data_IF_416606794197
#
_entry.id   IF_416606794197
#
_cell.length_a   1.000
_cell.length_b   1.000
_cell.length_c   1.000
_cell.angle_alpha   90.00
_cell.angle_beta   90.00
_cell.angle_gamma   90.00
#
_symmetry.space_group_name_H-M   'P 1'
#
loop_
_entity.id
_entity.type
_entity.pdbx_description
1 polymer ?
#
# COMPACT_ATOMS: atom_id res chain seq x y z
N UNK A 1 57.00 43.80 10.40
CA UNK A 1 55.86 42.99 10.03
C UNK A 1 55.26 43.12 8.78
N UNK A 2 55.39 43.29 7.59
CA UNK A 2 55.55 43.53 6.27
C UNK A 2 55.76 42.09 5.68
N UNK A 3 56.68 41.78 6.33
CA UNK A 3 57.06 40.38 5.60
C UNK A 3 56.22 38.88 5.74
N UNK A 4 55.93 39.06 6.79
CA UNK A 4 55.14 37.91 7.45
C UNK A 4 53.81 38.18 7.00
N UNK A 5 52.90 38.76 6.74
CA UNK A 5 51.54 39.25 5.61
C UNK A 5 51.75 38.57 4.49
N UNK A 6 53.34 38.98 3.99
CA UNK A 6 53.14 38.42 2.59
C UNK A 6 53.83 37.04 2.28
N UNK A 7 54.01 35.96 3.00
CA UNK A 7 53.94 34.73 3.64
C UNK A 7 52.71 34.17 3.73
N UNK A 8 52.48 34.61 4.71
CA UNK A 8 50.43 34.77 4.82
C UNK A 8 49.80 34.35 3.64
N UNK A 9 49.89 35.66 2.71
CA UNK A 9 48.74 36.11 1.72
C UNK A 9 49.36 34.54 0.93
N UNK A 10 50.42 34.51 0.09
CA UNK A 10 51.50 33.71 -0.35
C UNK A 10 50.94 32.20 -0.47
N UNK A 11 50.69 31.76 1.36
CA UNK A 11 49.96 30.43 1.97
C UNK A 11 49.13 30.43 1.46
N UNK A 12 48.07 31.10 1.95
CA UNK A 12 46.42 31.35 1.40
C UNK A 12 45.97 30.99 0.07
N UNK A 13 46.80 31.78 -0.60
CA UNK A 13 47.10 31.90 -2.22
C UNK A 13 46.89 30.38 -2.82
N UNK A 14 47.80 29.79 -2.15
CA UNK A 14 48.42 28.36 -2.59
C UNK A 14 46.98 27.33 -1.90
N UNK A 15 47.02 27.38 -1.05
CA UNK A 15 45.99 26.76 -0.19
C UNK A 15 44.68 27.01 -1.37
N UNK A 16 44.09 28.21 -1.79
CA UNK A 16 42.81 28.27 -2.30
C UNK A 16 43.22 27.61 -3.67
N UNK A 17 44.04 27.89 -4.48
CA UNK A 17 44.48 27.04 -5.46
C UNK A 17 44.28 25.46 -5.74
N UNK A 18 44.82 24.82 -4.35
CA UNK A 18 44.61 23.70 -4.04
C UNK A 18 43.23 22.86 -3.70
N UNK A 19 42.20 24.13 -3.41
CA UNK A 19 40.89 23.62 -2.98
C UNK A 19 39.98 24.11 -4.65
N UNK A 20 40.61 24.20 -5.26
CA UNK A 20 40.14 24.41 -7.05
C UNK A 20 39.71 23.31 -7.52
N UNK A 21 40.61 21.82 -7.23
CA UNK A 21 40.85 20.51 -8.16
C UNK A 21 40.39 19.64 -7.56
N UNK A 22 39.14 19.11 -7.04
CA UNK A 22 38.25 18.32 -7.18
C UNK A 22 36.55 18.37 -7.38
N UNK A 23 36.36 19.32 -8.60
CA UNK A 23 35.06 19.13 -8.64
C UNK A 23 34.90 17.92 -9.85
N UNK A 24 34.94 16.66 -9.03
CA UNK A 24 34.64 15.63 -10.06
C UNK A 24 33.07 15.97 -10.24
N UNK A 25 32.77 16.53 -11.41
CA UNK A 25 31.50 16.38 -12.14
C UNK A 25 30.91 15.00 -11.76
N UNK A 26 29.89 15.32 -10.68
CA UNK A 26 29.03 14.13 -10.64
C UNK A 26 28.62 13.99 -12.11
N UNK A 27 28.92 13.07 -12.73
CA UNK A 27 28.20 12.59 -14.05
C UNK A 27 27.01 12.18 -13.69
N UNK A 28 26.13 12.79 -14.04
CA UNK A 28 24.30 12.06 -13.57
C UNK A 28 24.80 11.36 -14.46
N UNK A 29 24.27 9.73 -14.13
CA UNK A 29 24.26 8.40 -14.69
C UNK A 29 22.61 8.50 -15.31
N UNK A 30 22.57 7.73 -16.73
CA UNK A 30 20.87 7.59 -17.24
C UNK A 30 20.61 6.08 -16.12
N UNK A 31 19.25 6.44 -15.33
CA UNK A 31 19.04 5.59 -15.23
C UNK A 31 18.07 4.87 -16.49
N UNK A 32 18.62 3.10 -16.67
CA UNK A 32 18.37 2.07 -17.75
C UNK A 32 16.93 1.15 -16.58
N UNK A 33 15.74 1.02 -16.82
CA UNK A 33 15.28 0.04 -16.40
C UNK A 33 15.48 -1.82 -16.77
N UNK A 34 15.60 -2.69 -15.61
CA UNK A 34 15.66 -3.99 -16.40
C UNK A 34 14.92 -4.28 -17.77
N UNK A 35 15.56 -5.13 -18.51
CA UNK A 35 14.43 -5.41 -19.75
C UNK A 35 13.91 -4.56 -20.71
N UNK A 36 13.63 -3.01 -20.85
CA UNK A 36 13.58 -2.05 -21.08
C UNK A 36 14.96 -1.38 -22.34
N UNK A 37 14.67 -0.88 -23.29
CA UNK A 37 15.78 0.05 -23.59
C UNK A 37 15.84 1.19 -23.43
N UNK A 38 16.94 1.88 -23.29
CA UNK A 38 17.56 2.87 -23.40
C UNK A 38 18.50 3.39 -24.32
N UNK A 39 18.97 4.71 -24.35
CA UNK A 39 19.59 5.67 -24.78
C UNK A 39 20.64 6.36 -24.34
N UNK A 40 21.93 5.94 -24.28
CA UNK A 40 23.38 6.83 -23.68
C UNK A 40 23.34 7.86 -24.46
N UNK A 41 23.00 8.95 -24.03
CA UNK A 41 23.58 10.44 -24.79
C UNK A 41 24.91 10.64 -25.39
N UNK A 42 25.30 10.92 -26.17
CA UNK A 42 26.82 11.19 -26.89
C UNK A 42 26.19 11.58 -28.20
N UNK A 43 26.71 13.00 -28.31
CA UNK A 43 26.57 14.45 -29.45
C UNK A 43 27.92 14.52 -29.39
N UNK A 44 28.35 15.03 -30.40
CA UNK A 44 29.82 15.67 -31.51
C UNK A 44 29.36 16.44 -32.03
N UNK A 45 29.58 17.83 -31.66
CA UNK A 45 29.70 19.37 -32.08
C UNK A 45 31.01 19.97 -32.25
N UNK A 46 31.83 19.84 -33.41
CA UNK A 46 31.40 19.37 -34.53
C UNK A 46 31.43 17.95 -35.21
N UNK A 47 29.80 17.34 -36.28
CA UNK A 47 30.37 15.79 -35.97
C UNK A 47 31.58 15.70 -36.87
N UNK A 48 31.59 14.35 -36.72
CA UNK A 48 33.15 14.04 -37.30
C UNK A 48 33.37 13.74 -38.23
N UNK A 49 34.21 14.76 -39.15
CA UNK A 49 34.34 14.74 -40.81
C UNK A 49 34.55 13.04 -40.97
N UNK A 50 33.76 13.10 -42.43
CA UNK A 50 33.33 12.12 -43.06
C UNK A 50 34.84 11.80 -44.07
N UNK A 51 36.01 10.96 -43.06
CA UNK A 51 36.48 10.17 -43.42
C UNK A 51 36.41 8.89 -43.17
N UNK A 52 37.53 7.52 -43.52
CA UNK A 52 37.33 6.21 -43.06
C UNK A 52 37.34 5.92 -41.64
N UNK A 53 36.11 6.30 -41.66
CA UNK A 53 36.25 6.28 -39.60
C UNK A 53 35.62 5.10 -39.21
N UNK A 54 36.34 4.31 -38.47
CA UNK A 54 35.55 2.92 -37.40
C UNK A 54 35.39 3.63 -35.97
N UNK A 55 34.35 3.20 -35.51
CA UNK A 55 33.81 3.95 -34.10
C UNK A 55 33.54 2.78 -33.77
N UNK A 56 33.66 2.80 -32.24
CA UNK A 56 33.55 1.54 -30.95
C UNK A 56 32.77 2.02 -29.70
N UNK A 57 31.52 1.50 -29.31
CA UNK A 57 30.96 1.09 -28.61
C UNK A 57 31.97 0.66 -27.95
N UNK A 58 32.39 0.68 -26.17
CA UNK A 58 32.60 -0.22 -25.49
C UNK A 58 31.75 -0.01 -24.00
N UNK A 59 31.37 -1.26 -23.58
CA UNK A 59 31.21 -1.57 -21.93
C UNK A 59 32.46 -2.04 -21.34
N UNK A 60 33.11 -0.76 -20.60
CA UNK A 60 34.58 -0.79 -20.11
C UNK A 60 35.67 -1.60 -21.17
N UNK A 61 36.38 -2.53 -21.38
CA UNK A 61 36.60 -3.19 -22.36
C UNK A 61 36.17 -4.05 -23.80
N UNK A 62 35.23 -4.17 -23.32
CA UNK A 62 33.98 -5.32 -24.34
C UNK A 62 33.70 -4.57 -25.26
N UNK A 63 33.80 -4.55 -26.72
CA UNK A 63 33.23 -4.09 -27.89
C UNK A 63 31.59 -4.06 -28.19
N UNK A 64 30.46 -3.59 -27.76
CA UNK A 64 29.57 -3.73 -27.75
C UNK A 64 28.58 -3.25 -29.02
N UNK A 65 29.39 -2.22 -29.63
CA UNK A 65 29.25 -2.30 -31.09
C UNK A 65 30.18 -1.50 -31.86
N UNK A 66 30.48 -1.75 -33.12
CA UNK A 66 31.51 -1.39 -33.89
C UNK A 66 30.81 -1.19 -35.31
N UNK A 67 30.92 0.23 -36.11
CA UNK A 67 30.92 0.73 -36.97
C UNK A 67 31.77 1.49 -37.64
N UNK A 68 31.68 1.19 -39.09
CA UNK A 68 32.73 1.73 -40.24
C UNK A 68 31.96 2.45 -40.91
N UNK A 69 32.12 3.71 -41.26
CA UNK A 69 31.83 4.34 -42.35
C UNK A 69 32.65 5.16 -43.29
N UNK A 70 32.14 5.10 -44.12
CA UNK A 70 32.85 5.69 -45.68
C UNK A 70 32.72 7.41 -45.51
N UNK A 71 33.67 7.98 -46.38
CA UNK A 71 34.03 9.30 -46.97
C UNK A 71 32.31 10.19 -46.84
N UNK A 72 31.37 9.17 -47.82
CA UNK A 72 30.35 9.55 -48.11
C UNK A 72 28.99 9.71 -46.90
N UNK A 73 29.53 9.13 -45.50
CA UNK A 73 29.05 8.83 -44.21
C UNK A 73 28.00 7.70 -44.61
N UNK A 74 28.29 6.88 -45.31
CA UNK A 74 27.06 5.52 -45.61
C UNK A 74 27.77 4.59 -44.64
N UNK A 75 27.11 3.75 -43.87
CA UNK A 75 27.84 2.84 -43.28
C UNK A 75 28.11 1.70 -43.85
N UNK A 76 29.10 0.89 -43.88
CA UNK A 76 29.72 0.08 -44.59
C UNK A 76 29.73 -1.70 -44.07
N UNK A 77 30.27 -1.72 -42.50
CA UNK A 77 30.49 -2.79 -41.76
C UNK A 77 30.00 -2.40 -40.50
N UNK A 78 29.13 -3.36 -39.86
CA UNK A 78 28.68 -3.03 -38.94
C UNK A 78 28.56 -4.60 -37.81
N UNK A 79 29.29 -4.51 -37.08
CA UNK A 79 29.36 -5.37 -35.80
C UNK A 79 28.78 -4.53 -34.13
N UNK A 80 27.62 -5.81 -33.91
CA UNK A 80 26.53 -5.16 -32.62
C UNK A 80 26.77 -6.24 -31.67
N UNK A 81 26.49 -6.54 -30.36
CA UNK A 81 26.38 -6.97 -29.63
C UNK A 81 24.38 -7.17 -29.61
N UNK A 82 23.56 -8.20 -29.67
CA UNK A 82 22.39 -8.55 -29.85
C UNK A 82 22.09 -7.08 -29.19
N UNK A 83 20.83 -6.45 -29.69
CA UNK A 83 20.35 -4.77 -29.13
C UNK A 83 20.94 -3.26 -29.15
N UNK A 84 22.46 -3.96 -29.39
CA UNK A 84 23.24 -2.37 -29.40
C UNK A 84 23.26 -1.41 -31.26
N UNK A 85 22.71 -0.38 -30.95
CA UNK A 85 22.43 0.30 -32.65
C UNK A 85 23.06 1.71 -32.24
N UNK A 86 23.13 2.31 -33.41
CA UNK A 86 23.16 4.08 -33.39
C UNK A 86 22.24 4.28 -34.70
N UNK A 87 22.12 5.82 -34.61
CA UNK A 87 21.29 6.09 -35.57
C UNK A 87 21.85 6.26 -37.08
N UNK A 88 21.14 6.10 -38.18
CA UNK A 88 22.28 5.32 -39.30
C UNK A 88 22.53 6.58 -40.21
N UNK A 89 21.98 7.83 -39.18
CA UNK A 89 23.24 9.14 -39.98
C UNK A 89 23.49 9.68 -38.79
N UNK A 90 24.31 8.87 -38.11
CA UNK A 90 24.86 9.52 -36.54
C UNK A 90 26.46 10.19 -37.08
N UNK A 91 27.06 9.96 -37.65
CA UNK A 91 28.03 10.35 -38.53
C UNK A 91 27.83 11.92 -39.38
N UNK A 92 26.50 12.06 -40.12
CA UNK A 92 26.57 13.15 -40.30
C UNK A 92 25.71 14.30 -39.66
N UNK A 93 24.64 13.75 -38.67
CA UNK A 93 24.43 14.82 -37.28
C UNK A 93 25.29 15.13 -36.34
N UNK A 94 26.42 13.74 -36.12
CA UNK A 94 27.17 13.80 -34.57
C UNK A 94 26.55 13.74 -33.86
N UNK A 95 24.51 12.56 -33.85
CA UNK A 95 24.25 11.94 -32.65
C UNK A 95 24.83 10.65 -32.80
N UNK A 96 26.09 10.20 -32.15
CA UNK A 96 26.43 8.96 -31.45
C UNK A 96 25.75 8.40 -30.57
N UNK A 97 24.51 8.71 -30.09
CA UNK A 97 24.06 8.10 -28.91
C UNK A 97 23.65 6.19 -29.13
N UNK A 98 24.13 5.90 -28.06
CA UNK A 98 24.15 3.80 -28.03
C UNK A 98 22.50 4.28 -27.77
N UNK A 99 22.02 3.30 -28.80
CA UNK A 99 20.80 2.70 -28.07
C UNK A 99 20.80 1.09 -27.44
N UNK A 100 20.13 0.77 -26.73
CA UNK A 100 20.22 -1.01 -26.19
C UNK A 100 18.76 -0.88 -26.29
N UNK A 101 18.60 -1.74 -27.02
CA UNK A 101 16.77 -2.81 -26.81
C UNK A 101 16.68 -3.31 -25.21
N UNK A 102 17.37 -3.85 -24.46
CA UNK A 102 17.28 -4.08 -23.21
C UNK A 102 18.70 -4.06 -22.47
N UNK A 103 17.97 -3.38 -21.05
CA UNK A 103 18.62 -3.11 -19.97
C UNK A 103 19.43 -4.58 -19.36
N UNK A 104 20.40 -5.08 -19.31
CA UNK A 104 20.75 -6.52 -18.38
C UNK A 104 21.42 -5.55 -16.66
N UNK A 105 20.85 -6.69 -15.73
CA UNK A 105 21.01 -6.33 -14.34
C UNK A 105 22.48 -7.45 -14.53
N UNK A 106 23.91 -6.70 -14.65
CA UNK A 106 25.08 -6.79 -14.39
C UNK A 106 25.69 -6.78 -12.87
N UNK A 107 25.80 -5.33 -13.06
CA UNK A 107 26.45 -3.80 -11.88
C UNK A 107 25.70 -3.08 -11.75
N UNK A 108 25.49 -2.41 -10.53
CA UNK A 108 24.47 -1.48 -10.05
C UNK A 108 24.54 0.09 -11.37
N UNK A 109 26.34 0.30 -11.17
CA UNK A 109 26.61 0.54 -12.41
C UNK A 109 27.45 0.64 -13.64
N UNK A 110 27.08 0.66 -14.55
CA UNK A 110 28.37 0.19 -15.93
C UNK A 110 28.69 1.67 -16.89
N UNK A 111 30.17 1.58 -17.37
CA UNK A 111 30.38 2.97 -18.01
C UNK A 111 30.86 2.32 -19.49
N UNK A 112 30.01 3.12 -20.31
CA UNK A 112 30.08 3.02 -21.48
C UNK A 112 30.60 4.23 -22.13
N UNK A 113 32.14 3.59 -23.40
CA UNK A 113 32.93 4.56 -23.73
C UNK A 113 32.63 4.78 -25.15
N UNK A 114 32.20 6.05 -25.95
CA UNK A 114 32.66 5.70 -27.32
C UNK A 114 34.40 6.17 -27.68
N UNK A 115 34.62 5.54 -28.69
CA UNK A 115 35.95 5.33 -28.99
C UNK A 115 36.19 5.74 -30.89
N UNK A 116 36.66 6.64 -31.21
CA UNK A 116 37.38 6.51 -32.31
C UNK A 116 38.23 5.59 -33.15
N UNK A 117 38.38 5.08 -33.72
CA UNK A 117 39.69 4.04 -34.07
C UNK A 117 40.35 4.30 -35.02
N UNK A 118 41.56 4.74 -35.24
CA UNK A 118 42.37 5.26 -36.70
C UNK A 118 43.64 4.44 -36.57
N UNK A 119 43.74 3.51 -37.36
CA UNK A 119 45.14 2.45 -36.65
C UNK A 119 45.24 1.76 -36.11
N UNK A 120 46.23 2.15 -35.01
CA UNK A 120 46.18 1.61 -33.31
C UNK A 120 45.91 2.66 -32.37
N UNK A 121 45.44 3.75 -32.88
CA UNK A 121 45.10 4.77 -31.99
C UNK A 121 43.60 4.88 -31.32
N UNK A 122 43.13 4.49 -30.29
CA UNK A 122 41.70 4.92 -29.94
C UNK A 122 42.09 6.13 -29.24
N UNK A 123 40.96 6.99 -29.55
CA UNK A 123 40.73 8.21 -29.11
C UNK A 123 39.48 8.12 -28.52
N UNK A 124 39.18 8.46 -27.15
CA UNK A 124 38.02 8.62 -26.93
C UNK A 124 36.87 9.72 -26.05
N UNK A 125 35.78 9.74 -26.89
CA UNK A 125 35.03 10.91 -27.37
C UNK A 125 34.20 11.22 -26.49
N UNK A 126 33.36 10.15 -25.72
CA UNK A 126 32.02 10.11 -24.97
C UNK A 126 32.20 9.20 -23.39
N UNK A 127 31.98 9.52 -22.85
CA UNK A 127 31.59 8.11 -21.75
C UNK A 127 30.50 8.89 -20.75
N UNK A 128 29.63 7.68 -20.35
CA UNK A 128 28.19 7.35 -20.05
C UNK A 128 28.26 6.74 -19.00
N UNK A 129 27.50 6.87 -18.20
CA UNK A 129 27.20 5.96 -16.85
C UNK A 129 25.66 5.69 -17.61
N UNK A 130 25.41 4.27 -16.60
CA UNK A 130 24.51 3.73 -17.13
C UNK A 130 24.23 3.15 -15.91
N UNK A 131 22.88 3.32 -14.52
CA UNK A 131 22.70 2.32 -13.79
C UNK A 131 21.23 1.58 -13.88
N UNK A 132 21.72 0.64 -13.76
CA UNK A 132 20.31 -0.74 -13.80
C UNK A 132 19.36 -0.50 -12.74
N UNK A 133 18.56 -0.42 -13.03
CA UNK A 133 17.41 -0.75 -11.82
C UNK A 133 16.29 -1.29 -12.25
N UNK A 134 15.85 -2.47 -11.31
CA UNK A 134 14.20 -2.98 -11.31
C UNK A 134 13.32 -3.15 -10.48
N UNK A 135 12.04 -2.86 -10.29
CA UNK A 135 11.50 -2.38 -8.99
C UNK A 135 10.50 -3.33 -8.07
N UNK A 136 10.84 -3.91 -7.20
CA UNK A 136 10.49 -4.68 -6.50
C UNK A 136 9.33 -5.39 -6.67
N UNK A 137 8.44 -5.99 -6.33
CA UNK A 137 7.05 -6.64 -6.48
C UNK A 137 6.92 -6.10 -4.64
N UNK A 138 5.47 -5.70 -5.02
CA UNK A 138 4.86 -5.39 -2.87
C UNK A 138 5.02 -6.45 -2.43
N UNK A 139 5.86 -5.79 -1.50
CA UNK A 139 5.90 -6.65 -0.06
C UNK A 139 4.60 -7.55 0.26
N UNK A 140 4.99 -8.93 0.31
CA UNK A 140 3.87 -10.01 0.90
C UNK A 140 4.14 -9.83 2.15
N UNK A 141 3.67 -9.45 3.58
CA UNK A 141 3.95 -9.52 4.68
C UNK A 141 2.71 -10.32 5.41
N UNK A 142 3.69 -11.39 6.23
CA UNK A 142 2.35 -12.83 7.38
C UNK A 142 2.79 -12.28 8.58
N UNK A 143 1.83 -12.74 9.45
CA UNK A 143 2.04 -12.55 10.70
C UNK A 143 1.71 -13.80 11.07
N UNK A 144 2.69 -14.48 11.70
CA UNK A 144 2.79 -16.12 12.41
C UNK A 144 1.78 -15.93 13.57
N UNK A 145 0.51 -16.63 13.96
CA UNK A 145 -0.10 -16.79 15.69
C UNK A 145 1.47 -17.18 16.51
N UNK A 146 2.09 -16.60 17.48
CA UNK A 146 2.06 -16.39 18.39
C UNK A 146 1.32 -17.50 19.50
N UNK A 147 1.69 -18.84 20.49
CA UNK A 147 1.04 -19.00 21.64
C UNK A 147 1.55 -18.26 22.50
N UNK A 148 0.78 -18.15 23.51
CA UNK A 148 0.37 -17.57 24.83
C UNK A 148 1.85 -17.28 25.46
N UNK A 149 2.28 -16.14 25.09
CA UNK A 149 3.90 -16.04 26.05
C UNK A 149 4.65 -16.20 25.32
N UNK A 150 5.07 -16.75 23.75
CA UNK A 150 5.22 -16.53 22.61
C UNK A 150 5.81 -15.26 21.57
N UNK A 151 7.26 -15.30 21.51
CA UNK A 151 7.57 -14.13 20.40
C UNK A 151 6.67 -14.24 19.12
N UNK A 152 6.35 -12.76 18.95
CA UNK A 152 5.49 -13.05 17.26
C UNK A 152 6.19 -12.77 16.38
N UNK A 153 5.68 -13.66 15.17
CA UNK A 153 6.84 -14.00 13.88
C UNK A 153 6.26 -13.05 12.71
N UNK A 154 6.68 -12.47 11.69
CA UNK A 154 6.38 -11.77 10.99
C UNK A 154 7.57 -12.23 9.47
N UNK A 155 6.64 -12.68 8.59
CA UNK A 155 7.65 -12.98 7.30
C UNK A 155 7.14 -11.69 6.16
N UNK A 156 8.43 -11.37 5.67
CA UNK A 156 7.95 -10.42 4.77
C UNK A 156 8.69 -10.83 3.19
N UNK A 157 7.94 -10.97 2.54
CA UNK A 157 8.62 -11.31 0.70
C UNK A 157 8.96 -10.75 -0.27
N UNK A 158 9.55 -10.08 -0.81
CA UNK A 158 9.57 -9.67 -2.00
C UNK A 158 10.14 -9.74 -3.07
N UNK A 159 10.25 -9.81 -4.57
CA UNK A 159 11.05 -10.36 -5.76
C UNK A 159 11.31 -9.65 -6.61
N UNK A 160 12.22 -9.95 -7.67
CA UNK A 160 12.37 -9.14 -8.83
C UNK A 160 12.71 -7.92 -8.95
N UNK A 161 13.11 -7.28 -7.92
CA UNK A 161 13.97 -6.11 -7.85
C UNK A 161 15.32 -6.07 -7.81
N UNK A 162 16.02 -5.20 -8.25
CA UNK A 162 17.74 -5.14 -9.03
C UNK A 162 17.85 -2.70 -8.42
N UNK A 163 18.75 -2.67 -7.94
CA UNK A 163 20.03 -3.81 -7.43
C UNK A 163 19.81 -4.21 -5.75
N UNK A 164 20.30 -5.02 -5.11
CA UNK A 164 20.08 -5.21 -3.83
C UNK A 164 19.52 -3.96 -2.84
N UNK A 165 17.92 -4.23 -2.36
CA UNK A 165 17.87 -3.12 -1.24
C UNK A 165 17.94 -2.84 -0.60
N UNK A 166 17.75 -1.78 0.43
CA UNK A 166 17.62 -1.41 2.27
C UNK A 166 16.06 -1.74 2.35
N UNK A 167 15.65 -2.99 3.95
CA UNK A 167 14.88 -3.70 4.26
C UNK A 167 15.12 -3.15 5.66
N UNK A 168 13.62 -2.61 6.46
CA UNK A 168 13.42 -2.61 7.63
C UNK A 168 12.25 -2.17 8.16
N UNK A 169 12.08 -2.82 9.18
CA UNK A 169 10.83 -3.14 9.88
C UNK A 169 10.25 -1.58 10.72
N UNK A 170 9.10 -1.23 10.55
CA UNK A 170 8.32 -0.09 11.48
C UNK A 170 7.45 -1.08 12.75
N UNK A 171 7.67 -0.44 13.99
CA UNK A 171 6.45 -0.98 14.38
C UNK A 171 5.66 0.35 14.92
N UNK A 172 4.23 0.29 14.88
CA UNK A 172 3.50 1.18 15.10
C UNK A 172 4.11 2.98 14.21
N UNK A 173 4.49 2.97 13.40
CA UNK A 173 4.98 3.99 12.52
C UNK A 173 6.30 4.81 13.05
N UNK A 174 6.68 3.75 14.27
CA UNK A 174 8.05 4.49 14.92
C UNK A 174 9.41 3.72 14.31
N UNK A 175 10.38 4.21 14.35
CA UNK A 175 11.37 3.56 13.90
C UNK A 175 12.10 2.37 14.37
N UNK A 176 12.95 2.02 13.82
CA UNK A 176 13.43 0.19 14.23
C UNK A 176 12.56 -0.56 15.97
N UNK A 177 12.30 -1.65 15.45
CA UNK A 177 12.25 -2.76 16.72
C UNK A 177 13.02 -2.68 17.32
N UNK A 178 12.55 -1.96 18.85
CA UNK A 178 13.72 -2.02 19.74
C UNK A 178 13.58 -3.15 20.54
N UNK A 179 14.06 -4.56 20.05
CA UNK A 179 14.21 -5.71 21.12
C UNK A 179 13.86 -6.98 20.78
N UNK A 180 13.77 -6.33 19.23
CA UNK A 180 13.54 -8.09 18.23
C UNK A 180 14.76 -8.44 17.38
N UNK A 181 14.54 -9.59 16.94
CA UNK A 181 15.27 -10.32 16.24
C UNK A 181 15.26 -10.15 14.41
N UNK A 182 15.77 -9.63 13.68
CA UNK A 182 15.97 -9.26 12.09
C UNK A 182 16.74 -10.17 11.25
N UNK A 183 16.22 -10.88 11.25
CA UNK A 183 16.95 -11.82 9.60
C UNK A 183 16.74 -11.09 8.21
N UNK A 184 17.11 -10.44 7.43
CA UNK A 184 17.21 -10.38 5.79
C UNK A 184 17.70 -11.15 5.04
N UNK A 185 17.23 -11.82 3.86
CA UNK A 185 17.86 -12.25 2.96
C UNK A 185 17.56 -11.88 1.35
N UNK A 186 18.34 -11.09 0.84
CA UNK A 186 18.10 -10.94 -0.42
C UNK A 186 19.41 -11.56 -1.37
N UNK A 187 18.65 -12.13 -1.66
CA UNK A 187 19.39 -13.41 -2.86
C UNK A 187 18.97 -13.21 -4.05
N UNK A 188 20.50 -13.34 -4.99
CA UNK A 188 20.27 -12.90 -6.18
C UNK A 188 19.88 -13.99 -7.03
N UNK A 189 19.00 -14.21 -8.07
CA UNK A 189 18.55 -15.35 -9.05
C UNK A 189 19.86 -15.51 -10.09
N UNK A 190 19.98 -16.77 -9.72
CA UNK A 190 21.44 -17.01 -11.20
C UNK A 190 21.29 -16.53 -12.66
N UNK A 191 19.70 -16.76 -13.43
CA UNK A 191 19.25 -16.73 -14.42
C UNK A 191 19.17 -15.42 -15.01
N UNK A 192 18.39 -14.43 -13.72
CA UNK A 192 17.72 -13.28 -14.15
C UNK A 192 18.98 -12.39 -13.53
N UNK A 193 19.85 -12.41 -12.21
CA UNK A 193 20.58 -11.38 -11.57
C UNK A 193 19.44 -11.00 -10.53
N UNK A 194 18.53 -10.53 -10.60
CA UNK A 194 17.31 -10.09 -10.02
C UNK A 194 17.41 -10.71 -8.64
N UNK A 195 17.16 -10.01 -7.40
CA UNK A 195 16.57 -9.83 -6.07
C UNK A 195 15.56 -10.12 -6.15
N UNK A 196 15.44 -11.46 -4.79
CA UNK A 196 14.48 -11.73 -4.15
C UNK A 196 14.74 -12.11 -2.89
N UNK A 197 14.17 -10.65 -1.87
CA UNK A 197 14.31 -10.57 -0.62
C UNK A 197 12.80 -11.19 0.38
N UNK A 198 13.88 -11.69 1.82
CA UNK A 198 12.85 -11.98 2.55
C UNK A 198 13.54 -12.23 3.98
N UNK A 199 12.56 -11.25 4.45
CA UNK A 199 12.90 -10.60 5.71
C UNK A 199 11.77 -11.82 7.26
N UNK A 200 12.40 -11.95 8.17
CA UNK A 200 12.12 -12.27 9.43
C UNK A 200 12.05 -11.28 10.39
N UNK A 201 11.17 -11.23 11.05
CA UNK A 201 10.71 -10.31 12.36
C UNK A 201 10.60 -11.26 13.40
N UNK A 202 10.76 -11.52 14.53
CA UNK A 202 10.74 -11.97 16.17
C UNK A 202 10.68 -11.15 16.80
N UNK A 203 9.81 -10.73 17.61
CA UNK A 203 9.55 -9.43 18.66
C UNK A 203 8.47 -10.30 19.26
N UNK A 204 8.14 -9.49 20.94
CA UNK A 204 6.99 -9.10 21.71
C UNK A 204 6.54 -8.20 21.66
N UNK A 205 5.47 -8.16 20.91
CA UNK A 205 4.89 -6.42 20.80
C UNK A 205 2.97 -7.25 21.13
N UNK A 206 2.32 -5.98 21.38
CA UNK A 206 1.04 -6.32 21.80
C UNK A 206 0.44 -6.70 20.65
N UNK A 207 -0.63 -7.71 20.70
CA UNK A 207 -2.01 -8.17 19.53
C UNK A 207 -2.61 -7.31 18.10
N UNK A 208 -2.61 -5.90 19.36
CA UNK A 208 -2.78 -4.26 18.61
C UNK A 208 -1.79 -3.83 17.88
N UNK A 209 -0.92 -4.25 18.00
CA UNK A 209 0.00 -3.59 17.24
C UNK A 209 0.25 -3.50 15.76
N UNK A 210 0.42 -2.34 15.12
CA UNK A 210 0.98 -2.75 13.27
C UNK A 210 1.85 -2.83 13.11
N UNK A 211 2.46 -3.35 12.20
CA UNK A 211 3.97 -3.48 11.89
C UNK A 211 3.81 -3.53 10.39
N UNK A 212 4.96 -3.02 10.00
CA UNK A 212 5.22 -2.55 8.51
C UNK A 212 6.69 -2.95 7.90
N UNK A 213 7.21 -3.72 6.98
CA UNK A 213 8.07 -4.04 6.43
C UNK A 213 8.21 -2.99 5.68
N UNK A 214 9.11 -2.52 5.32
CA UNK A 214 9.64 -1.50 4.39
C UNK A 214 10.89 -1.94 3.27
N UNK A 215 10.58 -1.75 2.00
CA UNK A 215 11.58 -2.21 1.28
C UNK A 215 12.19 -0.71 0.27
N UNK A 216 13.33 -0.67 0.09
CA UNK A 216 13.54 0.87 -0.49
C UNK A 216 14.77 0.74 -1.54
N UNK A 217 14.63 0.75 -2.72
CA UNK A 217 15.32 1.29 -3.97
C UNK A 217 16.41 2.22 -4.09
N UNK A 218 17.16 2.57 -4.08
CA UNK A 218 17.68 3.70 -3.81
C UNK A 218 18.03 3.85 -4.80
N UNK A 219 18.27 3.40 -6.33
CA UNK A 219 18.32 3.77 -7.80
C UNK A 219 16.73 4.18 -8.53
N UNK A 220 16.25 3.81 -8.01
CA UNK A 220 14.90 4.48 -8.40
C UNK A 220 14.27 5.20 -7.80
N UNK A 221 14.43 5.93 -6.32
CA UNK A 221 14.16 6.11 -5.19
C UNK A 221 12.47 5.86 -5.26
N UNK A 222 12.52 4.75 -4.81
CA UNK A 222 11.10 4.07 -4.55
C UNK A 222 11.08 3.41 -3.21
N UNK A 223 10.44 3.78 -2.70
CA UNK A 223 9.98 2.77 -1.16
C UNK A 223 8.86 2.05 -1.76
N UNK A 224 9.12 0.94 -0.89
CA UNK A 224 7.40 0.07 -0.60
C UNK A 224 7.01 -0.56 0.95
N UNK A 225 5.97 -0.61 1.23
CA UNK A 225 5.97 -0.71 2.39
C UNK A 225 4.55 -1.76 2.62
N UNK A 226 4.32 -2.75 3.46
CA UNK A 226 3.18 -3.19 3.76
C UNK A 226 2.77 -3.87 4.76
N UNK A 227 1.63 -3.52 6.00
CA UNK A 227 1.26 -3.34 6.98
C UNK A 227 0.59 -4.47 7.02
N UNK A 228 1.22 -5.20 8.48
CA UNK A 228 -0.16 -6.04 9.08
C UNK A 228 -0.76 -5.03 9.98
N UNK A 229 -1.78 -5.20 10.15
CA UNK A 229 -2.60 -4.00 11.16
C UNK A 229 -3.02 -5.17 12.41
N UNK A 230 -3.09 -4.44 13.55
CA UNK A 230 -3.09 -5.28 15.03
C UNK A 230 -4.43 -5.67 15.03
N UNK A 231 -5.13 -6.51 15.59
CA UNK A 231 -6.37 -7.17 15.76
C UNK A 231 -6.62 -6.73 17.24
N UNK A 232 -7.73 -5.49 17.30
CA UNK A 232 -8.23 -4.95 18.48
C UNK A 232 -9.52 -6.02 18.42
N UNK A 233 -9.30 -6.56 20.21
CA UNK A 233 -10.22 -7.76 21.00
C UNK A 233 -11.52 -6.32 20.91
N UNK A 234 -12.37 -6.59 19.93
CA UNK A 234 -13.91 -5.80 20.56
C UNK A 234 -14.74 -6.49 21.42
N UNK A 235 -14.33 -5.93 22.37
CA UNK A 235 -15.09 -6.71 23.61
C UNK A 235 -16.18 -5.48 23.72
N UNK A 236 -17.03 -5.78 22.58
CA UNK A 236 -18.44 -4.71 22.12
C UNK A 236 -19.86 -5.41 22.33
N UNK A 237 -19.72 -6.68 21.79
CA UNK A 237 -20.93 -7.31 20.62
C UNK A 237 -21.63 -8.26 21.49
N UNK A 238 -20.95 -8.50 23.08
CA UNK A 238 -21.34 -9.65 24.00
C UNK A 238 -22.31 -9.09 24.51
N UNK A 239 -22.06 -7.77 24.97
CA UNK A 239 -23.09 -6.93 26.18
C UNK A 239 -24.32 -6.85 25.99
N UNK A 240 -24.74 -6.33 24.45
CA UNK A 240 -25.55 -5.82 24.10
C UNK A 240 -26.68 -6.94 24.54
N UNK A 241 -26.75 -7.90 23.90
CA UNK A 241 -27.46 -9.15 23.70
C UNK A 241 -27.94 -9.61 24.97
N UNK A 242 -26.95 -9.54 26.14
CA UNK A 242 -27.02 -10.35 27.41
C UNK A 242 -27.85 -9.55 28.17
N UNK A 243 -27.66 -8.07 27.86
CA UNK A 243 -28.58 -6.98 28.97
C UNK A 243 -30.29 -7.54 28.12
N UNK A 244 -30.23 -7.93 26.82
CA UNK A 244 -31.54 -7.61 25.74
C UNK A 244 -32.99 -8.53 26.36
N UNK A 245 -32.11 -9.87 26.34
CA UNK A 245 -33.11 -10.99 26.57
C UNK A 245 -33.22 -11.41 28.27
N UNK A 246 -32.85 -10.26 29.06
CA UNK A 246 -32.98 -10.00 30.57
C UNK A 246 -34.14 -9.15 30.74
N UNK A 247 -34.24 -8.07 29.87
CA UNK A 247 -35.44 -6.83 30.21
C UNK A 247 -36.52 -7.74 28.85
N UNK A 248 -36.35 -8.32 27.93
CA UNK A 248 -37.53 -9.03 27.33
C UNK A 248 -38.16 -10.30 28.59
N UNK A 249 -37.52 -11.05 29.03
CA UNK A 249 -37.80 -12.04 30.15
C UNK A 249 -38.68 -11.30 31.26
N UNK A 250 -38.39 -10.72 31.83
CA UNK A 250 -38.64 -9.59 33.00
C UNK A 250 -40.01 -9.00 32.45
N UNK A 251 -40.29 -7.77 31.39
CA UNK A 251 -41.08 -6.98 30.85
C UNK A 251 -42.49 -8.19 30.65
N UNK A 252 -42.00 -9.61 30.02
CA UNK A 252 -43.05 -10.50 29.87
C UNK A 252 -43.30 -11.20 30.94
N UNK A 253 -42.50 -11.10 32.52
CA UNK A 253 -43.04 -11.43 33.62
C UNK A 253 -44.32 -10.62 34.45
N UNK A 254 -43.94 -9.18 34.23
CA UNK A 254 -44.77 -8.17 34.52
C UNK A 254 -46.14 -7.92 33.84
N UNK A 255 -45.91 -8.30 32.35
CA UNK A 255 -47.48 -8.17 31.98
C UNK A 255 -48.21 -9.86 32.25
N UNK A 256 -47.29 -10.55 32.06
CA UNK A 256 -48.04 -11.64 33.03
C UNK A 256 -48.99 -11.32 33.80
N UNK A 257 -48.03 -11.07 35.33
CA UNK A 257 -48.60 -10.82 36.41
C UNK A 257 -50.08 -9.85 36.46
N UNK A 258 -49.89 -8.48 35.51
CA UNK A 258 -50.50 -7.89 35.45
C UNK A 258 -52.04 -8.44 34.86
N UNK A 259 -51.72 -9.37 33.76
CA UNK A 259 -53.05 -9.88 33.56
C UNK A 259 -54.08 -10.51 34.43
N UNK A 260 -52.95 -11.84 34.82
CA UNK A 260 -53.38 -12.42 35.92
C UNK A 260 -54.01 -11.92 37.09
N UNK A 261 -53.90 -10.73 37.75
CA UNK A 261 -54.47 -9.95 38.92
C UNK A 261 -55.69 -8.93 38.33
N UNK A 262 -55.61 -8.96 36.65
CA UNK A 262 -56.52 -8.25 35.95
C UNK A 262 -58.14 -9.18 35.62
N UNK A 263 -57.48 -10.70 35.74
CA UNK A 263 -58.56 -11.54 35.30
C UNK A 263 -59.11 -11.89 36.76
N UNK A 264 -58.20 -12.06 37.56
CA UNK A 264 -58.88 -12.73 39.29
C UNK A 264 -59.50 -11.49 40.03
N UNK A 265 -59.25 -9.98 39.61
CA UNK A 265 -60.08 -8.97 39.98
C UNK A 265 -61.63 -9.02 39.38
N UNK A 266 -61.37 -8.90 38.24
CA UNK A 266 -62.24 -9.36 37.48
C UNK A 266 -63.44 -10.76 37.54
N UNK A 267 -63.21 -12.02 37.91
CA UNK A 267 -63.58 -12.76 38.25
C UNK A 267 -64.47 -12.62 40.21
N UNK A 268 -63.48 -11.61 40.84
CA UNK A 268 -63.96 -11.31 41.95
C UNK A 268 -65.32 -10.18 41.96
N UNK A 269 -65.08 -9.41 40.82
CA UNK A 269 -66.19 -8.83 41.02
C UNK A 269 -67.28 -9.66 40.31
N UNK A 270 -67.33 -10.33 39.44
CA UNK A 270 -68.61 -11.28 39.26
C UNK A 270 -69.34 -12.12 40.62
N UNK A 271 -68.07 -12.77 40.94
CA UNK A 271 -68.46 -13.33 42.56
C UNK A 271 -69.13 -11.95 43.18
N UNK A 272 -68.96 -10.63 43.24
CA UNK A 272 -69.49 -10.06 44.17
C UNK A 272 -70.88 -10.02 43.77
N UNK A 273 -71.10 -9.62 42.55
CA UNK A 273 -72.14 -9.20 41.40
C UNK A 273 -73.21 -9.89 41.46
N UNK A 274 -73.09 -11.61 41.85
CA UNK A 274 -74.03 -13.07 41.64
C UNK A 274 -73.90 -12.41 43.70
N UNK A 275 -73.57 -12.71 44.13
CA UNK A 275 -73.50 -12.94 45.39
C UNK A 275 -74.52 -11.75 45.98
N UNK A 276 -74.38 -10.71 45.75
CA UNK A 276 -75.56 -9.03 45.60
C UNK A 276 -77.07 -9.60 44.62
N UNK A 277 -77.04 -10.17 43.42
CA UNK A 277 -78.03 -10.72 42.72
C UNK A 277 -78.80 -11.86 43.58
N UNK A 278 -78.23 -12.71 44.14
CA UNK A 278 -79.05 -13.57 45.10
C UNK A 278 -79.81 -13.01 46.62
N UNK A 279 -78.76 -12.06 46.90
CA UNK A 279 -79.73 -11.54 47.79
C UNK A 279 -80.84 -10.25 47.78
N UNK A 280 -80.72 -10.01 46.44
CA UNK A 280 -81.90 -8.64 46.05
C UNK A 280 -83.17 -9.96 45.59
N UNK A 281 -82.47 -11.29 45.51
CA UNK A 281 -83.89 -12.13 44.57
C UNK A 281 -84.12 -12.61 46.25
N UNK A 282 -83.49 -13.09 47.12
CA UNK A 282 -83.88 -13.61 48.56
C UNK A 282 -85.07 -12.56 48.83
N UNK A 283 -84.82 -10.98 49.09
CA UNK A 283 -85.32 -9.73 49.67
C UNK A 283 -86.85 -9.86 48.81
N UNK A 284 -86.82 -9.87 47.26
CA UNK A 284 -87.86 -9.91 46.53
C UNK A 284 -88.92 -10.95 46.36
N UNK A 285 -88.27 -12.46 47.24
CA UNK A 285 -89.33 -13.67 47.48
C UNK A 285 -89.81 -13.26 49.02
N UNK A 286 -89.10 -12.79 49.60
CA UNK A 286 -90.20 -11.95 50.96
C UNK A 286 -90.82 -11.00 50.81
N UNK A 287 -91.85 -10.33 49.83
CA UNK A 287 -92.53 -9.37 49.87
C UNK A 287 -93.67 -10.00 49.71
N UNK A 288 -95.05 -9.47 50.30
CA UNK A 288 -95.94 -10.02 50.07
C UNK A 288 -96.74 -9.42 48.77
N UNK A 289 -97.27 -10.23 47.69
CA UNK A 289 -98.21 -9.58 46.46
C UNK A 289 -99.32 -8.68 46.77
N UNK A 290 -99.64 -7.26 46.91
CA UNK A 290 -100.60 -6.60 46.70
C UNK A 290 -100.96 -6.24 45.33
N UNK A 291 -102.16 -6.23 44.56
CA UNK A 291 -102.39 -5.77 42.67
C UNK A 291 -103.90 -5.21 43.50
N UNK A 292 -104.82 -4.34 42.47
CA UNK A 292 -103.99 -3.39 41.68
C UNK A 292 -104.79 -2.03 41.96
N UNK A 293 -104.96 -1.07 40.91
CA UNK A 293 -105.72 -0.01 40.42
C UNK A 293 -105.38 1.06 39.98
N UNK A 294 -105.29 1.28 38.88
CA UNK A 294 -106.15 1.92 37.68
C UNK A 294 -106.41 3.51 37.82
N UNK A 295 -106.41 4.47 37.37
CA UNK A 295 -107.11 5.15 35.84
C UNK A 295 -106.20 6.50 35.29
N UNK A 296 -106.19 7.19 33.97
CA UNK A 296 -107.14 6.52 32.68
C UNK A 296 -106.22 7.82 31.95
N UNK A 297 -106.68 7.23 30.63
CA UNK A 297 -106.10 7.34 29.18
C UNK A 297 -105.42 8.89 28.72
N UNK A 298 -104.91 9.47 27.61
CA UNK A 298 -104.93 9.33 26.05
C UNK A 298 -103.87 9.51 25.15
N UNK A 299 -104.34 9.38 24.26
CA UNK A 299 -103.26 8.36 22.71
C UNK A 299 -103.12 9.98 22.11
N UNK A 300 -101.90 9.95 21.14
CA UNK A 300 -101.94 9.01 19.66
C UNK A 300 -100.37 9.79 19.19
N UNK A 301 -99.56 8.97 18.65
CA UNK A 301 -99.70 8.73 17.11
C UNK A 301 -98.51 8.08 16.63
N UNK A 302 -98.13 6.76 16.05
CA UNK A 302 -96.89 6.17 15.34
C UNK A 302 -97.35 6.72 13.66
N UNK A 303 -96.37 6.95 12.30
CA UNK A 303 -95.47 5.73 12.70
C UNK A 303 -93.80 6.68 11.94
N UNK A 304 -92.88 5.52 11.62
CA UNK A 304 -92.90 4.78 10.66
C UNK A 304 -91.15 4.33 10.50
N UNK A 305 -90.70 3.31 9.80
CA UNK A 305 -89.51 2.57 9.64
C UNK A 305 -88.52 2.83 9.01
N UNK A 306 -87.11 2.29 8.59
CA UNK A 306 -86.26 1.86 8.29
C UNK A 306 -85.95 2.40 6.72
N UNK A 307 -84.10 2.89 7.05
CA UNK A 307 -83.32 2.12 5.68
C UNK A 307 -81.49 2.52 6.01
N UNK A 308 -81.15 1.41 6.08
CA UNK A 308 -80.34 1.15 5.80
C UNK A 308 -79.38 1.21 4.89
N UNK A 309 -77.92 0.74 5.09
CA UNK A 309 -76.70 0.76 4.09
C UNK A 309 -76.28 1.53 3.43
N UNK A 310 -75.14 1.96 3.07
CA UNK A 310 -73.77 1.25 2.33
C UNK A 310 -72.36 1.89 2.77
#
# INVERSE_FOLDING_TARGET
MSVMLAVVLWRSGLLLSFLTACVCLERDCVLGVVGRPVSLPCSLSPPPTPANVTIEWRRDEDVVLRSEWTQDGGQVDGWSVNGASIAAEAVLTGNMSLQLDTVQPSEDTEYYGLFMVSGENHTSLCSVCLRAAASFSLPLLQREEAEQGDETAFLCHSSGGFPEPSVYWLINNTEEPTGGSVSTLAASLPDSHLYNVTSHLKVNISKDANVSCVIENPTMNQTLTSTSYGVKAETVIGRASQAMWIFSTALCVVVGVMVIVGVAYQINLDRVSKRKKKEYHQYMSRRPKRRPSREEETQTMKPQSRETDV
#
